data_IF_388691098268
#
_entry.id   IF_388691098268
#
_cell.length_a   1.000
_cell.length_b   1.000
_cell.length_c   1.000
_cell.angle_alpha   90.00
_cell.angle_beta   90.00
_cell.angle_gamma   90.00
#
_symmetry.space_group_name_H-M   'P 1'
#
loop_
_entity.id
_entity.type
_entity.pdbx_description
1 polymer ?
#
# COMPACT_ATOMS: atom_id res chain seq x y z
N UNK A 1 9.31 7.32 10.49
CA UNK A 1 9.63 7.23 8.70
C UNK A 1 9.66 8.69 8.38
N UNK A 2 11.07 8.58 7.88
CA UNK A 2 11.86 9.60 7.67
C UNK A 2 11.27 10.40 5.75
N UNK A 3 10.93 9.70 5.35
CA UNK A 3 10.29 9.85 4.05
C UNK A 3 9.18 11.03 3.77
N UNK A 4 8.13 11.34 5.16
CA UNK A 4 7.09 11.82 4.88
C UNK A 4 7.46 13.59 5.07
N UNK A 5 8.42 14.05 5.19
CA UNK A 5 9.10 14.67 5.20
C UNK A 5 9.52 15.96 4.09
N UNK A 6 10.04 14.14 3.18
CA UNK A 6 10.68 14.63 1.93
C UNK A 6 9.81 14.23 0.96
N UNK A 7 8.38 14.29 0.53
CA UNK A 7 7.93 13.61 -0.34
C UNK A 7 8.13 14.75 -1.29
N UNK A 8 8.89 15.85 -1.56
CA UNK A 8 9.33 16.97 -2.99
C UNK A 8 10.22 15.76 -3.49
N UNK A 9 11.24 15.28 -2.96
CA UNK A 9 12.16 14.51 -3.76
C UNK A 9 11.10 12.97 -4.38
N UNK A 10 10.14 12.43 -4.10
CA UNK A 10 9.59 11.58 -4.83
C UNK A 10 8.40 11.84 -5.61
N UNK A 11 7.88 12.83 -5.70
CA UNK A 11 6.64 13.75 -6.30
C UNK A 11 6.73 12.96 -8.18
N UNK A 12 8.07 12.99 -8.47
CA UNK A 12 7.97 12.71 -9.85
C UNK A 12 8.01 10.65 -9.94
N UNK A 13 8.73 10.66 -9.08
CA UNK A 13 8.62 9.20 -9.42
C UNK A 13 7.22 8.13 -8.80
N UNK A 14 6.46 8.76 -8.62
CA UNK A 14 4.92 8.79 -7.53
C UNK A 14 3.95 9.05 -8.76
N UNK A 15 4.58 9.66 -10.08
CA UNK A 15 3.58 9.99 -10.94
C UNK A 15 4.17 9.47 -11.82
N UNK A 16 4.93 8.73 -12.29
CA UNK A 16 5.41 7.99 -13.13
C UNK A 16 4.83 6.60 -13.18
N UNK A 17 5.07 6.39 -11.81
CA UNK A 17 4.06 5.17 -11.27
C UNK A 17 2.70 5.51 -11.85
N UNK A 18 2.13 6.07 -11.97
CA UNK A 18 0.67 6.32 -12.26
C UNK A 18 0.45 6.21 -14.06
N UNK A 19 1.45 6.96 -14.37
CA UNK A 19 1.93 6.85 -15.75
C UNK A 19 1.62 4.84 -16.36
N UNK A 20 2.40 4.47 -15.58
CA UNK A 20 2.37 3.20 -16.07
C UNK A 20 1.78 2.07 -15.22
N UNK A 21 1.00 2.65 -14.25
CA UNK A 21 -0.58 2.42 -14.35
C UNK A 21 -1.94 2.27 -15.17
N UNK A 22 -1.82 3.36 -15.23
CA UNK A 22 -3.04 3.93 -16.64
C UNK A 22 -2.91 2.85 -17.99
N UNK A 23 -1.24 2.71 -18.17
CA UNK A 23 -0.46 2.05 -19.44
C UNK A 23 -0.71 0.55 -19.07
N UNK A 24 -1.08 0.14 -18.21
CA UNK A 24 -1.00 -1.43 -17.52
C UNK A 24 0.00 -2.01 -17.56
N UNK A 25 1.54 -1.42 -17.36
CA UNK A 25 2.71 -2.10 -17.37
C UNK A 25 2.38 -2.37 -15.60
N UNK A 26 2.25 -1.56 -14.68
CA UNK A 26 1.91 -2.56 -13.48
C UNK A 26 0.62 -2.20 -12.72
N UNK A 27 0.32 -3.31 -11.96
CA UNK A 27 -1.28 -4.04 -11.30
C UNK A 27 -0.37 -3.99 -10.10
N UNK A 28 -0.96 -3.04 -9.23
CA UNK A 28 -0.96 -3.49 -7.53
C UNK A 28 -1.77 -4.52 -7.27
N UNK A 29 -1.42 -5.48 -6.53
CA UNK A 29 -2.21 -6.72 -6.08
C UNK A 29 -2.62 -6.19 -4.28
N UNK A 30 -3.59 -5.75 -4.16
CA UNK A 30 -4.72 -5.83 -2.69
C UNK A 30 -4.32 -7.48 -2.18
N UNK A 31 -3.45 -7.94 -1.65
CA UNK A 31 -3.54 -8.78 -1.29
C UNK A 31 -4.60 -9.61 0.36
N UNK A 32 -4.94 -8.57 0.96
CA UNK A 32 -6.36 -8.63 2.19
C UNK A 32 -6.71 -7.45 2.11
N UNK A 33 -7.82 -7.62 2.92
CA UNK A 33 -8.86 -5.92 3.55
C UNK A 33 -9.03 -6.59 4.82
N UNK A 34 -8.97 -5.65 5.78
CA UNK A 34 -9.62 -5.87 6.93
C UNK A 34 -10.11 -4.52 6.97
N UNK A 35 -11.54 -4.39 8.40
CA UNK A 35 -12.15 -3.40 8.61
C UNK A 35 -11.08 -2.14 9.20
N UNK A 36 -10.90 -1.63 9.69
CA UNK A 36 -10.29 -0.45 10.45
C UNK A 36 -10.69 -1.10 12.03
N UNK A 37 -11.71 -1.09 12.71
CA UNK A 37 -11.89 -1.61 13.39
C UNK A 37 -11.02 -2.97 13.92
N UNK A 38 -10.55 -3.44 12.98
CA UNK A 38 -9.75 -5.04 13.52
C UNK A 38 -7.88 -4.41 12.93
N UNK A 39 -7.21 -2.85 12.94
CA UNK A 39 -6.15 -2.86 12.59
C UNK A 39 -5.01 -3.99 13.45
N UNK A 40 -5.66 -4.36 14.68
CA UNK A 40 -4.76 -5.37 15.61
C UNK A 40 -4.53 -6.99 14.67
N UNK A 41 -5.71 -7.38 14.06
CA UNK A 41 -5.66 -8.80 13.49
C UNK A 41 -4.46 -8.08 11.86
N UNK A 42 -4.56 -6.84 11.36
CA UNK A 42 -4.08 -6.65 9.65
C UNK A 42 -2.61 -6.95 9.96
N UNK A 43 -2.46 -6.37 11.66
CA UNK A 43 -0.51 -6.13 12.33
C UNK A 43 -0.36 -7.75 12.17
N UNK A 44 -0.93 -8.19 13.16
CA UNK A 44 -0.80 -9.66 12.95
C UNK A 44 0.06 -10.52 11.83
N UNK A 45 -1.04 -10.33 10.52
CA UNK A 45 -1.05 -11.12 9.13
C UNK A 45 0.03 -10.61 8.77
N UNK A 46 0.39 -9.32 8.52
CA UNK A 46 1.64 -8.76 8.26
C UNK A 46 3.16 -9.47 9.62
N UNK A 47 2.75 -9.20 10.51
CA UNK A 47 3.88 -10.11 11.79
C UNK A 47 4.39 -11.62 11.23
N UNK A 48 3.46 -12.02 10.92
CA UNK A 48 3.26 -13.80 10.46
C UNK A 48 3.80 -13.86 8.64
N UNK A 49 4.36 -12.88 8.54
CA UNK A 49 4.73 -13.18 6.99
C UNK A 49 3.61 -14.18 5.78
N UNK A 50 2.39 -13.96 6.12
CA UNK A 50 1.51 -14.45 5.60
C UNK A 50 0.99 -13.50 4.25
N UNK A 51 1.52 -12.32 4.33
CA UNK A 51 0.88 -11.77 3.35
C UNK A 51 1.81 -11.47 1.52
N UNK A 52 0.87 -12.26 0.46
CA UNK A 52 0.82 -11.70 -1.00
C UNK A 52 0.63 -10.63 -1.15
N UNK A 53 1.28 -9.42 -1.74
CA UNK A 53 0.66 -8.11 -2.06
C UNK A 53 0.46 -7.25 -0.58
N UNK A 54 -0.62 -6.07 -0.58
CA UNK A 54 -0.64 -5.08 0.36
C UNK A 54 -2.11 -5.68 0.79
N UNK A 55 -1.69 -4.99 2.49
CA UNK A 55 -2.72 -5.06 3.32
C UNK A 55 -3.01 -3.98 3.54
N UNK A 56 -4.48 -3.39 3.08
CA UNK A 56 -5.03 -2.70 2.94
C UNK A 56 -6.41 -2.75 4.23
N UNK A 57 -6.63 -1.04 5.01
CA UNK A 57 -7.59 -0.96 5.99
C UNK A 57 -8.62 -0.15 4.97
N UNK A 58 -9.90 -0.85 5.22
CA UNK A 58 -11.44 -0.25 4.45
C UNK A 58 -11.84 0.73 5.82
N UNK A 59 -12.37 1.50 5.83
CA UNK A 59 -13.34 2.44 6.67
C UNK A 59 -14.94 2.01 5.83
N UNK A 60 -15.74 1.82 6.90
CA UNK A 60 -17.08 2.13 6.67
C UNK A 60 -17.75 3.27 6.40
#
# INVERSE_FOLDING_TARGET
GHLWERIDLLRREMLDLLVDYEAGRIRPVVGKTFPLTEAAAAHRYIQERQNVGKVVLTVG
#
